data_IF_595627632462
#
_entry.id   IF_595627632462
#
_cell.length_a   1.000
_cell.length_b   1.000
_cell.length_c   1.000
_cell.angle_alpha   90.00
_cell.angle_beta   90.00
_cell.angle_gamma   90.00
#
_symmetry.space_group_name_H-M   'P 1'
#
loop_
_entity.id
_entity.type
_entity.pdbx_description
1 polymer ?
#
# COMPACT_ATOMS: atom_id res chain seq x y z
N UNK A 1 11.73 17.45 -31.39
CA UNK A 1 11.41 17.39 -30.05
C UNK A 1 12.28 17.96 -29.19
N UNK A 2 12.04 18.89 -28.30
CA UNK A 2 12.95 20.18 -27.71
C UNK A 2 14.00 19.44 -26.65
N UNK A 3 15.23 19.72 -26.77
CA UNK A 3 16.12 19.09 -25.17
C UNK A 3 15.05 19.23 -23.75
N UNK A 4 14.62 20.48 -23.99
CA UNK A 4 14.15 20.94 -22.94
C UNK A 4 12.54 20.10 -22.34
N UNK A 5 12.02 20.02 -23.41
CA UNK A 5 10.56 18.79 -23.24
C UNK A 5 10.76 17.21 -22.88
N UNK A 6 12.20 16.79 -23.35
CA UNK A 6 12.35 15.22 -23.51
C UNK A 6 12.71 15.67 -21.30
N UNK A 7 13.73 16.60 -20.74
CA UNK A 7 14.01 16.87 -20.02
C UNK A 7 12.89 17.02 -18.77
N UNK A 8 11.96 17.73 -18.88
CA UNK A 8 10.88 18.01 -18.70
C UNK A 8 9.77 17.07 -18.40
N UNK A 9 9.52 15.95 -19.11
CA UNK A 9 9.06 15.22 -18.93
C UNK A 9 9.61 13.69 -18.21
N UNK A 10 10.80 13.50 -18.25
CA UNK A 10 11.52 12.25 -17.43
C UNK A 10 11.14 13.12 -15.33
N UNK A 11 11.29 14.42 -15.55
CA UNK A 11 11.55 14.83 -14.07
C UNK A 11 9.51 14.84 -14.15
N UNK A 12 8.48 14.68 -14.32
CA UNK A 12 7.36 14.75 -14.30
C UNK A 12 7.37 12.94 -14.09
N UNK A 13 7.51 12.24 -14.40
CA UNK A 13 7.78 10.86 -14.72
C UNK A 13 8.05 10.46 -13.22
N UNK A 14 9.16 10.76 -12.93
CA UNK A 14 10.05 10.50 -12.09
C UNK A 14 9.24 11.16 -10.34
N UNK A 15 8.66 12.26 -10.44
CA UNK A 15 7.87 12.98 -9.47
C UNK A 15 6.85 11.94 -9.41
N UNK A 16 5.61 11.79 -10.35
CA UNK A 16 4.81 11.18 -10.46
C UNK A 16 4.60 9.47 -9.77
N UNK A 17 5.94 9.06 -10.15
CA UNK A 17 6.39 7.41 -9.21
C UNK A 17 6.69 7.69 -8.03
N UNK A 18 7.49 8.70 -7.54
CA UNK A 18 7.90 8.96 -6.55
C UNK A 18 6.48 9.51 -5.47
N UNK A 19 5.72 10.38 -5.85
CA UNK A 19 4.05 10.84 -5.69
C UNK A 19 3.52 9.67 -5.14
N UNK A 20 3.52 8.71 -6.10
CA UNK A 20 2.21 7.49 -6.11
C UNK A 20 3.03 6.41 -4.84
N UNK A 21 4.21 6.36 -4.87
CA UNK A 21 5.03 5.48 -3.79
C UNK A 21 4.68 6.04 -2.53
N UNK A 22 4.54 7.60 -2.45
CA UNK A 22 4.46 7.06 -1.01
C UNK A 22 3.13 8.06 -0.58
N UNK A 23 2.14 8.06 -2.18
CA UNK A 23 0.64 7.75 -1.74
C UNK A 23 -0.14 6.31 -1.45
N UNK A 24 0.76 5.63 -1.79
CA UNK A 24 0.63 4.16 -1.13
C UNK A 24 -1.39 3.52 -1.58
N UNK A 25 -1.35 4.14 -3.07
CA UNK A 25 -2.74 3.89 -3.98
C UNK A 25 -2.39 3.01 -4.75
N UNK A 26 -2.85 1.85 -4.73
CA UNK A 26 -2.77 0.82 -6.14
C UNK A 26 -3.03 1.35 -7.50
N UNK A 27 -4.28 2.06 -7.77
CA UNK A 27 -4.52 2.71 -9.22
C UNK A 27 -3.60 3.37 -9.21
N UNK A 28 -3.09 4.27 -8.58
CA UNK A 28 -2.70 5.73 -9.12
C UNK A 28 -1.01 5.05 -8.85
N UNK A 29 -0.34 4.18 -8.46
CA UNK A 29 0.61 3.25 -8.17
C UNK A 29 0.83 2.24 -9.68
N UNK A 30 -0.06 1.51 -9.76
CA UNK A 30 -0.24 0.77 -10.89
C UNK A 30 -0.46 1.77 -12.38
N UNK A 31 -1.09 2.93 -12.57
CA UNK A 31 -1.07 3.71 -13.62
C UNK A 31 0.69 4.65 -13.41
N UNK A 32 1.06 5.01 -12.45
CA UNK A 32 2.01 5.48 -12.93
C UNK A 32 3.54 4.63 -13.38
N UNK A 33 3.47 3.19 -12.51
CA UNK A 33 4.09 2.59 -13.63
C UNK A 33 3.97 1.91 -15.25
N UNK A 34 3.03 1.96 -15.62
CA UNK A 34 2.39 1.47 -17.21
C UNK A 34 2.70 2.90 -17.45
N UNK A 35 2.90 4.20 -17.22
CA UNK A 35 3.37 5.55 -17.58
C UNK A 35 4.89 5.29 -17.82
N UNK A 36 5.40 5.11 -16.82
CA UNK A 36 7.05 4.81 -16.61
C UNK A 36 7.11 3.93 -18.07
N UNK A 37 7.15 2.46 -17.74
CA UNK A 37 7.51 1.22 -19.11
C UNK A 37 6.87 1.74 -20.25
N UNK A 38 5.66 2.29 -20.50
CA UNK A 38 5.58 2.87 -22.06
C UNK A 38 6.32 3.92 -22.43
N UNK A 39 6.81 4.47 -21.54
CA UNK A 39 8.34 5.73 -21.48
C UNK A 39 9.47 5.15 -21.91
N UNK A 40 9.97 6.46 -22.87
CA UNK A 40 11.48 6.21 -23.72
C UNK A 40 12.70 6.12 -22.20
N UNK A 41 12.03 6.57 -21.17
CA UNK A 41 13.33 6.22 -20.25
C UNK A 41 13.40 5.15 -19.16
N UNK A 42 12.50 4.43 -19.96
CA UNK A 42 11.95 2.62 -18.96
C UNK A 42 13.54 2.38 -18.32
N UNK A 43 14.32 2.42 -19.26
CA UNK A 43 15.50 1.79 -18.65
C UNK A 43 16.70 2.75 -17.53
N UNK A 44 16.24 3.64 -17.42
CA UNK A 44 16.40 4.75 -16.84
C UNK A 44 15.77 4.69 -15.12
N UNK A 45 14.69 4.72 -15.44
CA UNK A 45 13.44 4.68 -14.14
C UNK A 45 13.58 3.16 -14.07
N UNK A 46 14.28 1.95 -14.70
CA UNK A 46 13.74 0.82 -14.05
C UNK A 46 14.44 0.20 -12.54
N UNK A 47 15.03 0.99 -11.92
CA UNK A 47 15.07 1.29 -10.11
C UNK A 47 13.86 1.44 -9.61
N UNK A 48 13.36 2.59 -10.28
CA UNK A 48 11.93 3.38 -9.87
C UNK A 48 10.74 2.40 -10.00
N UNK A 49 10.98 1.85 -11.05
CA UNK A 49 9.84 1.01 -11.37
C UNK A 49 10.04 -0.56 -10.79
N UNK A 50 10.64 -1.01 -10.50
CA UNK A 50 11.22 -2.37 -9.59
C UNK A 50 10.86 -2.22 -8.50
N UNK A 51 10.85 -0.90 -7.82
CA UNK A 51 10.55 -0.67 -6.31
C UNK A 51 8.78 -0.04 -6.52
N UNK A 52 8.33 0.54 -7.67
CA UNK A 52 7.29 0.56 -7.16
C UNK A 52 6.02 -0.59 -7.53
N UNK A 53 6.52 -1.45 -8.52
CA UNK A 53 6.08 -3.10 -8.47
C UNK A 53 6.21 -3.51 -7.79
N UNK A 54 6.65 -3.59 -6.90
CA UNK A 54 7.26 -4.24 -5.67
C UNK A 54 6.15 -4.17 -4.46
N UNK A 55 6.53 -2.06 -4.43
CA UNK A 55 4.61 -1.91 -3.51
C UNK A 55 3.66 -2.35 -4.01
N UNK A 56 3.33 -2.37 -5.32
CA UNK A 56 2.17 -2.63 -5.90
C UNK A 56 1.66 -3.81 -5.35
N UNK A 57 2.88 -4.91 -5.73
CA UNK A 57 2.33 -6.17 -5.41
C UNK A 57 1.84 -6.04 -3.98
N UNK A 58 2.75 -5.58 -3.00
CA UNK A 58 2.65 -5.27 -1.58
C UNK A 58 0.90 -4.53 -1.29
N UNK A 59 1.21 -3.92 -1.44
CA UNK A 59 -0.58 -3.07 -1.66
C UNK A 59 -1.38 -3.99 -2.13
N UNK A 60 -1.62 -5.02 -3.18
CA UNK A 60 -2.55 -5.44 -3.98
C UNK A 60 -3.27 -7.19 -2.80
N UNK A 61 -1.74 -7.18 -1.81
CA UNK A 61 -1.47 -8.41 -1.01
C UNK A 61 -2.69 -7.71 0.50
N UNK A 62 -2.25 -6.38 1.12
CA UNK A 62 -3.03 -6.01 1.67
C UNK A 62 -4.31 -5.45 1.19
N UNK A 63 -4.33 -4.93 0.27
CA UNK A 63 -5.96 -4.37 0.05
C UNK A 63 -7.00 -6.23 0.20
N UNK A 64 -6.03 -7.25 -0.20
CA UNK A 64 -6.96 -8.60 -0.04
C UNK A 64 -7.26 -9.03 1.17
N UNK A 65 -6.95 -8.32 2.08
CA UNK A 65 -6.76 -9.17 3.94
C UNK A 65 -7.43 -7.99 4.15
N UNK A 66 -7.73 -6.47 3.69
CA UNK A 66 -8.29 -5.46 4.53
C UNK A 66 -9.63 -4.92 3.61
N UNK A 67 -10.04 -5.57 2.68
CA UNK A 67 -10.97 -5.04 1.69
C UNK A 67 -12.41 -5.08 2.99
N UNK A 68 -12.62 -6.18 3.34
CA UNK A 68 -13.96 -6.67 4.32
C UNK A 68 -13.99 -5.53 6.12
N UNK A 69 -12.91 -5.47 6.00
CA UNK A 69 -12.42 -4.03 7.35
C UNK A 69 -12.60 -2.68 6.59
N UNK A 70 -11.99 -2.65 5.12
CA UNK A 70 -12.06 -0.63 4.60
C UNK A 70 -13.49 -0.36 4.36
N UNK A 71 -14.19 -1.52 3.96
CA UNK A 71 -15.41 -1.30 3.63
C UNK A 71 -16.24 -1.11 3.99
N UNK A 72 -16.18 -1.06 5.86
CA UNK A 72 -16.85 -1.00 6.97
C UNK A 72 -17.48 0.19 7.10
N UNK A 73 -18.88 0.51 6.98
CA UNK A 73 -19.20 1.98 7.38
C UNK A 73 -18.91 2.29 8.69
N UNK A 74 -18.66 3.78 8.53
CA UNK A 74 -18.33 4.49 9.77
C UNK A 74 -19.71 4.33 10.81
N UNK A 75 -21.13 4.08 10.56
CA UNK A 75 -21.83 3.86 11.09
C UNK A 75 -21.46 2.80 12.18
N UNK A 76 -21.25 1.72 11.35
CA UNK A 76 -20.79 0.27 12.02
C UNK A 76 -20.04 0.45 13.47
N UNK A 77 -19.00 1.08 12.96
CA UNK A 77 -17.47 1.31 13.76
C UNK A 77 -17.98 2.42 14.94
N UNK A 78 -19.55 3.40 14.83
CA UNK A 78 -19.75 4.22 15.93
C UNK A 78 -20.56 3.08 16.74
N UNK A 79 -21.53 2.60 15.75
CA UNK A 79 -22.05 1.14 16.80
C UNK A 79 -21.50 0.21 18.00
N UNK A 80 -20.26 0.00 17.33
CA UNK A 80 -18.73 -0.47 18.10
C UNK A 80 -18.72 0.44 19.49
N UNK A 81 -18.79 1.73 19.08
CA UNK A 81 -17.73 2.84 19.70
C UNK A 81 -19.18 2.91 21.11
N UNK A 82 -20.38 2.87 20.74
CA UNK A 82 -21.42 2.89 21.85
C UNK A 82 -21.60 2.15 22.61
N UNK A 83 -20.91 1.17 22.75
CA UNK A 83 -21.75 -0.27 23.76
C UNK A 83 -20.77 0.15 25.50
N UNK A 84 -22.10 0.22 25.84
CA UNK A 84 -21.80 0.50 27.16
C UNK A 84 -21.08 -0.56 28.17
N UNK A 85 -21.72 -1.81 27.59
CA UNK A 85 -20.81 -2.99 28.33
C UNK A 85 -20.65 -3.77 27.09
N UNK A 86 -19.21 -3.92 26.58
CA UNK A 86 -19.16 -4.76 25.24
C UNK A 86 -19.37 -6.39 25.53
N UNK A 87 -19.66 -7.18 24.52
CA UNK A 87 -19.87 -8.42 24.76
C UNK A 87 -17.98 -8.73 24.35
N UNK A 88 -17.85 -10.49 25.30
CA UNK A 88 -16.73 -10.45 25.71
C UNK A 88 -15.60 -10.60 24.11
N UNK A 89 -16.38 -11.22 23.58
CA UNK A 89 -15.94 -11.89 21.54
C UNK A 89 -15.47 -9.75 21.52
N UNK A 90 -15.92 -9.06 21.39
CA UNK A 90 -16.05 -7.77 20.79
C UNK A 90 -14.81 -6.98 21.42
N UNK A 91 -14.83 -6.95 22.46
CA UNK A 91 -13.69 -6.46 23.72
C UNK A 91 -12.42 -7.08 23.03
N UNK A 92 -12.76 -8.68 22.83
CA UNK A 92 -11.07 -8.94 22.66
C UNK A 92 -10.35 -9.36 21.49
N UNK A 93 -11.77 -9.10 20.20
CA UNK A 93 -11.11 -8.27 19.04
C UNK A 93 -10.85 -7.09 18.64
N UNK A 94 -11.37 -6.34 19.52
CA UNK A 94 -10.71 -4.79 18.86
C UNK A 94 -9.64 -4.54 20.27
N UNK A 95 -9.14 -5.20 21.10
CA UNK A 95 -7.91 -5.72 21.89
C UNK A 95 -7.08 -5.78 21.15
N UNK A 96 -7.60 -7.03 20.29
CA UNK A 96 -5.91 -7.70 19.53
C UNK A 96 -5.64 -6.61 18.02
N UNK A 97 -6.71 -6.33 17.56
CA UNK A 97 -6.49 -5.52 17.07
C UNK A 97 -5.60 -4.07 17.09
N UNK A 98 -6.27 -3.49 18.15
CA UNK A 98 -5.29 -2.52 18.15
C UNK A 98 -4.16 -2.97 18.92
N UNK A 99 -3.62 -3.58 19.42
CA UNK A 99 -2.42 -4.11 19.88
C UNK A 99 -1.14 -4.20 18.30
N UNK A 100 -2.24 -4.95 17.75
CA UNK A 100 -1.28 -4.83 16.32
C UNK A 100 -1.15 -3.65 15.32
N UNK A 101 -1.83 -2.52 15.68
CA UNK A 101 -1.76 -1.22 15.49
C UNK A 101 -0.85 -0.30 16.59
N UNK A 102 -0.45 -1.21 17.08
CA UNK A 102 0.99 -0.56 18.40
C UNK A 102 0.74 0.39 19.24
N UNK A 103 -0.71 0.26 19.51
CA UNK A 103 -1.52 1.07 20.75
C UNK A 103 -1.20 0.19 22.24
N UNK A 104 -0.58 1.08 23.50
CA UNK A 104 0.12 0.48 24.33
C UNK A 104 -1.21 -0.87 24.84
N UNK A 105 -0.74 -1.51 25.54
CA UNK A 105 -1.69 -2.85 26.09
C UNK A 105 -1.87 -2.32 27.52
N UNK A 106 -1.50 -1.46 28.31
CA UNK A 106 -1.84 -0.76 29.50
C UNK A 106 -3.00 -0.22 29.04
N UNK A 107 -3.68 0.38 28.47
CA UNK A 107 -4.82 1.12 27.70
C UNK A 107 -5.73 0.40 27.38
N UNK A 108 -5.37 -0.46 26.64
CA UNK A 108 -6.29 -1.81 25.93
C UNK A 108 -7.11 -3.04 27.19
N UNK A 109 -6.63 -2.84 28.19
CA UNK A 109 -7.54 -3.46 28.94
C UNK A 109 -8.95 -2.88 29.25
N UNK A 110 -9.02 -1.51 29.27
CA UNK A 110 -10.53 -0.87 29.73
C UNK A 110 -10.97 -0.35 28.35
N UNK A 111 -12.03 -0.76 28.50
CA UNK A 111 -13.27 -0.42 27.26
C UNK A 111 -13.14 0.50 26.83
N UNK A 112 -13.64 1.51 27.92
CA UNK A 112 -13.34 3.18 27.59
C UNK A 112 -12.37 3.48 27.20
N UNK A 113 -11.16 3.18 26.78
CA UNK A 113 -9.95 3.83 26.09
C UNK A 113 -9.87 3.05 24.81
N UNK A 114 -10.53 2.11 24.54
CA UNK A 114 -10.73 1.24 23.05
C UNK A 114 -12.04 2.46 22.42
N UNK A 115 -12.90 2.67 22.78
CA UNK A 115 -13.96 3.65 22.71
C UNK A 115 -13.62 4.79 22.07
N UNK A 116 -12.68 5.30 23.25
CA UNK A 116 -11.72 6.91 22.96
C UNK A 116 -10.74 6.36 21.26
N UNK A 117 -10.14 5.41 21.52
CA UNK A 117 -9.49 4.85 19.95
C UNK A 117 -10.65 5.09 18.80
N UNK A 118 -11.65 4.15 19.02
CA UNK A 118 -12.69 4.08 18.10
C UNK A 118 -13.49 5.38 17.77
N UNK A 119 -13.24 6.29 18.22
CA UNK A 119 -14.12 7.59 18.11
C UNK A 119 -12.77 8.29 17.52
N UNK A 120 -12.00 7.52 16.87
CA UNK A 120 -10.95 8.77 16.23
C UNK A 120 -11.74 8.76 15.08
N UNK A 121 -11.07 10.09 14.32
CA UNK A 121 -11.71 10.66 13.03
C UNK A 121 -10.24 10.78 12.03
N UNK A 122 -10.24 10.59 10.63
CA UNK A 122 -9.19 10.84 9.45
C UNK A 122 -8.16 9.78 9.68
N UNK A 123 -6.80 10.62 9.71
CA UNK A 123 -5.41 9.77 9.93
C UNK A 123 -5.77 9.09 11.07
N UNK A 124 -6.47 9.43 12.33
CA UNK A 124 -6.37 9.00 13.80
C UNK A 124 -7.59 7.90 13.63
N UNK A 125 -7.80 7.23 12.80
CA UNK A 125 -9.21 6.69 12.48
C UNK A 125 -8.45 5.49 12.64
N UNK A 126 -9.31 4.35 13.08
CA UNK A 126 -9.09 3.03 12.76
C UNK A 126 -8.44 2.45 11.52
N UNK A 127 -9.72 2.62 10.63
CA UNK A 127 -9.49 2.51 9.67
C UNK A 127 -8.30 3.05 8.54
N UNK A 128 -8.50 4.31 9.18
CA UNK A 128 -6.71 5.10 8.69
C UNK A 128 -5.72 4.28 8.93
N UNK A 129 -5.49 3.59 10.30
CA UNK A 129 -4.31 3.15 10.81
C UNK A 129 -4.13 1.83 10.14
N UNK A 130 -5.39 0.99 9.54
CA UNK A 130 -5.52 -0.64 8.87
C UNK A 130 -4.60 -0.15 7.36
N UNK A 131 -5.59 0.67 7.07
CA UNK A 131 -4.85 0.96 6.02
C UNK A 131 -3.23 1.00 5.48
N UNK A 132 -2.70 2.40 6.43
CA UNK A 132 -1.13 2.33 6.33
C UNK A 132 -0.55 1.28 7.02
N UNK A 133 -1.09 0.34 7.89
CA UNK A 133 -0.36 -1.01 8.03
C UNK A 133 0.30 -1.67 7.10
N UNK A 134 1.72 -1.78 7.91
CA UNK A 134 2.80 -2.01 6.68
C UNK A 134 3.23 -3.56 7.64
N UNK A 135 2.91 -4.33 8.52
CA UNK A 135 3.18 -5.22 9.07
C UNK A 135 4.03 -5.38 10.52
N UNK A 136 4.80 -4.17 10.60
CA UNK A 136 5.81 -4.17 11.33
C UNK A 136 5.20 -4.14 13.07
N UNK A 137 5.16 -5.39 13.65
CA UNK A 137 4.45 -5.16 15.27
C UNK A 137 5.76 -6.10 15.66
N UNK A 138 5.59 -5.41 17.27
CA UNK A 138 6.83 -6.11 17.99
C UNK A 138 6.22 -7.92 18.07
N UNK A 139 7.11 -8.45 18.34
CA UNK A 139 7.31 -10.10 18.62
C UNK A 139 6.16 -10.65 19.87
N UNK A 140 6.46 -9.33 20.67
CA UNK A 140 5.32 -9.65 21.61
C UNK A 140 3.94 -9.42 22.09
N UNK A 141 3.73 -8.16 21.03
CA UNK A 141 2.41 -7.91 20.75
C UNK A 141 1.80 -8.72 19.78
N UNK A 142 2.40 -9.13 18.86
CA UNK A 142 1.86 -9.88 17.76
C UNK A 142 1.31 -11.50 18.62
N UNK A 143 2.62 -12.00 19.60
CA UNK A 143 1.81 -13.25 20.31
C UNK A 143 0.78 -13.20 21.26
N UNK A 144 0.84 -12.09 21.72
CA UNK A 144 -0.41 -11.50 22.58
C UNK A 144 -1.58 -11.28 21.81
N UNK A 145 -1.46 -10.47 20.92
CA UNK A 145 -3.31 -10.67 20.04
C UNK A 145 -3.31 -12.16 19.42
N UNK A 146 -2.01 -13.09 19.34
CA UNK A 146 -3.05 -14.32 18.44
C UNK A 146 -3.21 -15.22 19.81
N UNK A 147 -2.84 -14.87 21.01
CA UNK A 147 -3.33 -15.56 22.05
C UNK A 147 -4.75 -14.77 22.58
N UNK A 148 -4.93 -14.06 22.67
CA UNK A 148 -6.01 -13.44 22.86
C UNK A 148 -7.41 -13.77 21.31
N UNK A 149 -6.55 -13.68 20.15
CA UNK A 149 -7.96 -14.00 19.15
C UNK A 149 -8.28 -15.59 19.16
N UNK A 150 -7.17 -16.25 19.43
CA UNK A 150 -7.52 -18.13 20.38
C UNK A 150 -8.37 -18.23 21.36
N UNK A 151 -8.60 -16.88 22.28
CA UNK A 151 -9.56 -17.12 23.13
C UNK A 151 -11.07 -17.03 23.01
N UNK A 152 -11.65 -16.83 21.73
CA UNK A 152 -13.01 -16.13 21.02
C UNK A 152 -13.09 -16.89 19.50
N UNK A 153 -13.85 -17.03 19.33
CA UNK A 153 -13.80 -18.22 17.80
C UNK A 153 -14.79 -16.42 16.82
N UNK A 154 -14.81 -17.02 15.66
CA UNK A 154 -15.07 -16.05 14.91
C UNK A 154 -16.74 -16.07 14.47
N UNK A 155 -17.60 -16.99 14.51
CA UNK A 155 -19.03 -17.53 14.55
C UNK A 155 -18.96 -16.73 15.89
N UNK A 156 -18.75 -16.87 17.01
CA UNK A 156 -19.30 -15.77 18.63
C UNK A 156 -19.25 -14.27 18.19
N UNK A 157 -17.95 -13.51 17.42
CA UNK A 157 -17.79 -12.98 17.04
C UNK A 157 -18.75 -12.08 15.85
N UNK A 158 -18.93 -12.91 14.97
CA UNK A 158 -20.08 -12.24 13.95
C UNK A 158 -21.00 -11.91 14.55
N UNK A 159 -21.63 -13.41 15.56
CA UNK A 159 -23.02 -13.51 15.95
C UNK A 159 -23.24 -12.07 17.44
N UNK A 160 -22.43 -11.04 17.58
CA UNK A 160 -21.81 -10.63 18.73
C UNK A 160 -21.89 -9.22 17.54
N UNK A 161 -20.83 -8.98 16.57
CA UNK A 161 -21.42 -8.10 15.82
C UNK A 161 -20.82 -8.33 14.41
N UNK A 162 -21.20 -8.14 13.16
CA UNK A 162 -20.74 -8.42 12.08
C UNK A 162 -19.40 -7.06 12.05
N UNK A 163 -19.07 -5.81 12.60
CA UNK A 163 -18.06 -4.91 12.61
C UNK A 163 -17.07 -5.54 13.21
N UNK A 164 -17.37 -6.94 14.45
CA UNK A 164 -16.26 -7.27 14.69
C UNK A 164 -15.42 -7.97 14.26
N UNK A 165 -16.22 -8.88 13.66
CA UNK A 165 -16.10 -10.38 13.03
C UNK A 165 -14.93 -9.80 11.68
N UNK A 166 -15.18 -8.42 10.97
CA UNK A 166 -14.84 -8.34 9.79
C UNK A 166 -12.83 -8.08 10.64
N UNK A 167 -13.61 -7.04 11.65
CA UNK A 167 -11.81 -6.67 12.47
C UNK A 167 -11.04 -8.07 13.15
N UNK A 168 -12.00 -8.99 13.43
CA UNK A 168 -11.48 -10.44 13.95
C UNK A 168 -10.82 -11.22 12.26
N UNK A 169 -11.27 -11.33 11.46
CA UNK A 169 -10.69 -12.00 9.98
C UNK A 169 -9.55 -10.51 9.66
N UNK A 170 -9.79 -9.75 10.06
CA UNK A 170 -8.28 -8.85 9.86
C UNK A 170 -6.88 -9.45 10.01
N UNK A 171 -7.53 -9.17 11.87
CA UNK A 171 -6.50 -9.41 12.72
C UNK A 171 -5.60 -10.87 12.60
N UNK A 172 -6.59 -11.84 12.12
CA UNK A 172 -6.19 -13.14 12.38
C UNK A 172 -5.38 -13.85 10.84
N UNK A 173 -5.70 -12.87 9.59
CA UNK A 173 -4.70 -12.59 8.56
C UNK A 173 -3.31 -11.79 8.71
N UNK A 174 -3.69 -11.00 9.07
CA UNK A 174 -2.24 -10.43 9.18
C UNK A 174 -1.47 -11.24 10.54
N UNK A 175 -1.98 -11.54 11.37
CA UNK A 175 -1.19 -12.43 12.20
C UNK A 175 -0.46 -13.73 11.10
N UNK A 176 -1.09 -14.52 10.62
CA UNK A 176 -0.80 -15.77 9.77
C UNK A 176 0.30 -14.91 8.78
N UNK A 177 -0.14 -14.08 7.99
CA UNK A 177 0.77 -13.40 6.95
C UNK A 177 2.55 -13.00 7.67
N UNK A 178 1.95 -12.19 9.06
CA UNK A 178 3.76 -12.10 9.80
C UNK A 178 4.26 -12.93 9.92
N UNK A 179 3.60 -14.41 10.49
CA UNK A 179 4.15 -15.41 10.79
C UNK A 179 4.90 -16.27 10.16
N UNK A 180 4.24 -16.42 8.91
CA UNK A 180 4.28 -17.01 7.41
C UNK A 180 5.63 -16.16 6.99
N UNK A 181 5.92 -14.93 7.25
CA UNK A 181 7.13 -14.15 6.53
C UNK A 181 6.59 -13.39 5.04
N UNK A 182 5.29 -13.71 4.96
CA UNK A 182 5.06 -12.70 3.65
C UNK A 182 4.60 -11.70 3.38
N UNK A 183 4.73 -10.64 5.07
CA UNK A 183 5.06 -9.09 4.84
C UNK A 183 6.33 -9.29 4.69
N UNK A 184 6.50 -8.48 3.54
CA UNK A 184 7.66 -8.48 3.68
C UNK A 184 8.35 -7.02 4.02
N UNK A 185 9.05 -7.13 4.72
CA UNK A 185 9.83 -5.46 5.53
C UNK A 185 11.12 -5.52 4.44
N UNK A 186 10.64 -4.00 3.80
CA UNK A 186 11.69 -3.53 3.10
C UNK A 186 11.79 -1.93 4.39
N UNK A 187 12.80 -2.09 5.28
CA UNK A 187 13.53 -0.80 5.60
C UNK A 187 14.50 -0.67 4.97
N UNK A 188 14.77 -0.20 3.81
CA UNK A 188 15.47 0.68 2.85
C UNK A 188 14.85 1.93 2.95
N UNK A 189 15.37 3.06 4.27
CA UNK A 189 15.51 4.62 3.89
C UNK A 189 16.83 4.50 3.40
N UNK A 190 16.88 4.81 1.87
CA UNK A 190 17.78 4.50 1.31
C UNK A 190 17.18 6.22 0.51
N UNK A 191 18.26 6.76 1.34
CA UNK A 191 18.26 8.41 0.82
C UNK A 191 18.48 8.60 -0.57
N UNK A 192 17.56 9.15 -1.34
CA UNK A 192 17.69 9.66 -2.69
C UNK A 192 18.94 10.34 -2.55
N UNK A 193 20.20 9.60 -3.54
CA UNK A 193 21.49 10.21 -3.15
C UNK A 193 21.52 11.33 -4.50
N UNK A 194 21.09 12.52 -4.30
CA UNK A 194 20.52 13.22 -5.95
C UNK A 194 22.06 13.96 -6.44
N UNK A 195 22.73 12.75 -6.87
CA UNK A 195 24.40 12.94 -7.08
C UNK A 195 24.16 11.96 -8.45
N UNK A 196 23.99 13.25 -9.34
CA UNK A 196 24.55 13.38 -10.86
C UNK A 196 24.14 12.22 -11.67
N UNK A 197 22.84 12.91 -12.69
CA UNK A 197 23.18 12.79 -13.64
C UNK A 197 24.12 13.73 -14.58
N UNK A 198 24.95 13.36 -15.21
CA UNK A 198 25.55 14.35 -15.74
C UNK A 198 25.15 14.78 -17.20
N UNK A 199 25.58 16.10 -17.84
CA UNK A 199 25.08 16.42 -19.10
C UNK A 199 25.62 15.49 -20.28
N UNK A 200 26.41 14.08 -19.96
CA UNK A 200 27.07 13.06 -20.70
C UNK A 200 25.76 11.99 -21.26
N UNK A 201 24.84 11.70 -19.78
CA UNK A 201 24.17 10.62 -20.20
C UNK A 201 22.65 11.03 -20.77
N UNK A 202 22.90 11.95 -21.73
CA UNK A 202 22.02 12.39 -22.90
C UNK A 202 22.63 12.02 -24.17
N UNK A 203 24.11 11.59 -24.19
CA UNK A 203 24.89 11.04 -25.90
C UNK A 203 24.67 9.59 -25.77
N UNK A 204 24.40 9.20 -27.21
CA UNK A 204 24.60 7.82 -27.03
C UNK A 204 23.25 6.76 -26.72
N UNK A 205 21.81 7.43 -27.34
CA UNK A 205 20.96 6.00 -27.50
C UNK A 205 21.22 5.89 -29.42
N UNK A 206 21.48 4.66 -29.75
CA UNK A 206 21.42 3.79 -30.76
C UNK A 206 20.38 4.04 -31.95
N UNK A 207 19.81 4.50 -32.13
CA UNK A 207 18.29 5.15 -32.86
C UNK A 207 18.58 6.15 -33.77
N UNK A 208 19.55 6.26 -34.00
CA UNK A 208 20.09 7.25 -35.72
C UNK A 208 20.55 6.44 -36.56
N UNK A 209 20.03 5.12 -36.91
CA UNK A 209 20.60 4.82 -38.08
C UNK A 209 19.43 3.59 -39.00
N UNK A 210 18.69 3.91 -39.45
CA UNK A 210 18.05 3.13 -40.53
C UNK A 210 16.60 3.94 -40.95
N UNK A 211 16.56 4.96 -41.78
CA UNK A 211 15.80 5.31 -42.72
C UNK A 211 15.98 6.10 -43.61
N UNK A 212 17.05 5.81 -44.51
CA UNK A 212 17.33 6.22 -45.89
C UNK A 212 17.45 4.96 -46.52
N UNK A 213 16.57 5.16 -48.05
CA UNK A 213 16.29 4.05 -49.39
C UNK A 213 15.31 2.98 -49.43
N UNK A 214 14.14 3.83 -49.44
CA UNK A 214 13.07 3.20 -50.40
C UNK A 214 11.76 4.18 -50.56
N UNK A 215 12.37 5.19 -51.96
CA UNK A 215 11.58 6.13 -52.76
C UNK A 215 12.08 6.66 -53.42
N UNK A 216 12.14 5.84 -54.89
CA UNK A 216 12.66 6.63 -56.18
C UNK A 216 12.78 6.02 -57.18
N UNK A 217 12.36 4.90 -58.13
CA UNK A 217 11.72 5.35 -59.41
C UNK A 217 10.74 4.16 -59.44
N UNK A 218 9.21 4.81 -60.36
CA UNK A 218 8.49 4.08 -61.35
C UNK A 218 7.10 5.11 -61.98
N UNK A 219 7.44 4.79 -63.15
CA UNK A 219 5.70 5.93 -63.54
C UNK A 219 6.26 7.23 -64.10
N UNK A 220 6.73 7.52 -65.42
CA UNK A 220 6.09 7.75 -66.41
C UNK A 220 6.93 7.87 -67.81
N UNK A 221 6.45 6.52 -68.90
CA UNK A 221 6.25 6.80 -70.00
C UNK A 221 4.96 6.60 -70.86
N UNK A 222 4.76 7.19 -71.64
CA UNK A 222 3.59 6.98 -72.41
C UNK A 222 4.37 8.02 -74.03
N UNK A 223 4.32 7.00 -74.78
CA UNK A 223 5.22 7.56 -76.34
C UNK A 223 4.84 6.35 -77.10
#
# INVERSE_FOLDING_TARGET
>A
MDRARRRLHYLQLKKGLREAIMRRHHHILDKAIDEAIDSPYRDVLKPNIEQADALLEQLINLESHCHDVLEIKQTTISELANYANPPREVHETMKATFLLLKEDKGYLESWAHIQGLLHKQGKESIISKIRDFNGDVEPKSLHTAEKILKTVSEDKTHSASAGAASFYKWSTNVIKEIREGTFQQNTSQNAIDDTQITEEDFIDSPFDNNNEAIMTTKFYDKG
#
